data_IF_963751273618
#
_entry.id   IF_963751273618
#
_cell.length_a   1.000
_cell.length_b   1.000
_cell.length_c   1.000
_cell.angle_alpha   90.00
_cell.angle_beta   90.00
_cell.angle_gamma   90.00
#
_symmetry.space_group_name_H-M   'P 1'
#
loop_
_entity.id
_entity.type
_entity.pdbx_description
1 polymer ?
#
# COMPACT_ATOMS: atom_id res chain seq x y z
N UNK A 1 32.42 1.20 -17.18
CA UNK A 1 31.65 0.18 -16.70
C UNK A 1 30.27 0.64 -17.33
N UNK A 2 29.51 -0.04 -18.53
CA UNK A 2 28.11 0.56 -18.53
C UNK A 2 27.20 0.12 -17.48
N UNK A 3 26.16 0.51 -17.21
CA UNK A 3 25.42 0.44 -16.36
C UNK A 3 24.06 0.11 -17.31
N UNK A 4 23.99 -1.21 -17.13
CA UNK A 4 22.75 -2.40 -17.80
C UNK A 4 21.37 -1.75 -17.19
N UNK A 5 20.62 -1.00 -18.10
CA UNK A 5 19.52 0.23 -17.97
C UNK A 5 18.63 -0.52 -17.74
N UNK A 6 18.45 -1.79 -18.95
CA UNK A 6 17.46 -3.12 -19.03
C UNK A 6 16.95 -3.69 -17.33
N UNK A 7 18.17 -4.28 -16.83
CA UNK A 7 18.18 -4.59 -15.65
C UNK A 7 17.97 -3.91 -14.76
N UNK A 8 17.74 -2.44 -14.63
CA UNK A 8 17.33 -1.18 -13.72
C UNK A 8 15.45 -1.46 -14.00
N UNK A 9 15.17 -1.08 -15.42
CA UNK A 9 14.04 -1.43 -15.32
C UNK A 9 13.43 -2.29 -15.22
N UNK A 10 13.79 -3.92 -15.04
CA UNK A 10 13.14 -5.13 -15.16
C UNK A 10 12.79 -5.00 -13.41
N UNK A 11 14.12 -4.68 -12.53
CA UNK A 11 13.51 -4.59 -11.21
C UNK A 11 12.41 -3.41 -10.61
N UNK A 12 12.66 -2.05 -11.59
CA UNK A 12 11.48 -1.27 -10.79
C UNK A 12 10.27 -1.71 -11.73
N UNK A 13 9.78 -2.65 -12.49
CA UNK A 13 8.98 -3.18 -12.88
C UNK A 13 8.29 -4.32 -11.98
N UNK A 14 9.02 -5.16 -11.65
CA UNK A 14 9.08 -6.02 -10.36
C UNK A 14 8.25 -5.53 -9.29
N UNK A 15 9.11 -4.03 -8.89
CA UNK A 15 8.89 -3.26 -7.62
C UNK A 15 7.59 -2.62 -7.83
N UNK A 16 6.55 -2.29 -8.79
CA UNK A 16 5.61 -1.60 -8.98
C UNK A 16 4.74 -2.88 -9.17
N UNK A 17 5.14 -3.85 -9.46
CA UNK A 17 4.08 -4.96 -9.51
C UNK A 17 3.65 -5.52 -8.01
N UNK A 18 4.65 -6.01 -7.30
CA UNK A 18 4.60 -5.86 -5.71
C UNK A 18 3.82 -5.14 -5.07
N UNK A 19 4.19 -3.66 -5.57
CA UNK A 19 2.87 -2.51 -4.54
C UNK A 19 1.77 -2.38 -4.49
N UNK A 20 1.53 -3.21 -6.27
CA UNK A 20 -0.06 -2.66 -6.57
C UNK A 20 -0.47 -4.05 -6.08
N UNK A 21 -0.13 -5.67 -6.08
CA UNK A 21 -0.34 -6.63 -5.43
C UNK A 21 -0.48 -7.15 -3.95
N UNK A 22 -0.12 -5.74 -3.19
CA UNK A 22 -0.06 -4.84 -1.94
C UNK A 22 -1.15 -4.62 -1.64
N UNK A 23 -1.46 -3.55 -2.43
CA UNK A 23 -2.98 -2.61 -1.87
C UNK A 23 -3.76 -3.62 -2.32
N UNK A 24 -3.86 -4.44 -3.51
CA UNK A 24 -5.09 -5.26 -3.35
C UNK A 24 -5.25 -6.37 -2.46
N UNK A 25 -4.27 -6.69 -1.66
CA UNK A 25 -4.05 -7.64 -0.59
C UNK A 25 -4.67 -6.34 0.50
N UNK A 26 -4.39 -5.64 0.90
CA UNK A 26 -5.05 -4.90 1.81
C UNK A 26 -6.32 -4.61 1.61
N UNK A 27 -6.75 -4.20 0.09
CA UNK A 27 -8.08 -3.90 0.23
C UNK A 27 -8.98 -5.23 0.14
N UNK A 28 -8.85 -5.97 0.14
CA UNK A 28 -9.77 -7.09 -0.01
C UNK A 28 -10.00 -7.56 1.42
N UNK A 29 -9.24 -6.78 2.23
CA UNK A 29 -8.92 -6.81 4.01
C UNK A 29 -8.55 -8.22 4.83
N UNK A 30 -6.81 -8.33 3.50
CA UNK A 30 -6.13 -9.28 4.16
C UNK A 30 -5.31 -8.67 5.19
N UNK A 31 -5.59 -9.45 6.63
CA UNK A 31 -4.40 -8.99 7.72
C UNK A 31 -3.10 -9.70 7.70
N UNK A 32 -2.37 -9.30 7.62
CA UNK A 32 -0.63 -9.76 7.57
C UNK A 32 -0.87 -10.06 9.08
N UNK A 33 -0.86 -11.42 9.47
CA UNK A 33 -0.38 -11.77 10.75
C UNK A 33 1.20 -11.50 10.99
N UNK A 34 1.54 -10.12 11.85
CA UNK A 34 2.56 -10.39 12.16
C UNK A 34 3.17 -11.10 13.65
N UNK A 35 3.70 -12.25 12.62
CA UNK A 35 4.27 -13.36 14.17
C UNK A 35 5.27 -12.52 14.37
N UNK A 36 5.30 -12.14 15.82
CA UNK A 36 6.17 -11.22 16.74
C UNK A 36 7.29 -11.91 17.01
N UNK A 37 8.57 -11.38 16.06
CA UNK A 37 9.61 -12.19 16.57
C UNK A 37 10.03 -12.19 17.85
N UNK A 38 10.47 -13.60 18.46
CA UNK A 38 10.84 -13.70 19.37
C UNK A 38 11.68 -12.64 19.55
N UNK A 39 11.76 -11.38 21.36
CA UNK A 39 12.85 -10.81 21.66
C UNK A 39 14.06 -12.01 22.52
N UNK A 40 14.36 -12.37 21.65
CA UNK A 40 15.55 -13.35 22.09
C UNK A 40 16.67 -11.92 23.05
N UNK A 41 16.01 -11.89 24.49
CA UNK A 41 17.05 -11.26 25.23
C UNK A 41 18.20 -11.82 25.47
N UNK A 42 19.28 -11.57 24.91
CA UNK A 42 20.94 -11.76 24.93
C UNK A 42 21.34 -11.68 26.88
N UNK A 43 21.20 -12.33 27.39
CA UNK A 43 22.13 -12.26 28.55
C UNK A 43 23.03 -11.28 28.75
N UNK A 44 23.42 -10.28 29.69
CA UNK A 44 24.34 -9.28 30.16
C UNK A 44 25.80 -10.08 29.82
N UNK A 45 26.56 -10.02 29.27
CA UNK A 45 27.70 -10.55 29.45
C UNK A 45 28.71 -9.87 30.80
N UNK A 46 29.01 -11.41 31.40
CA UNK A 46 29.40 -11.12 32.61
C UNK A 46 31.39 -10.55 32.32
N UNK A 47 31.50 -10.13 31.22
CA UNK A 47 32.58 -9.19 31.32
C UNK A 47 32.25 -7.87 31.28
N UNK A 48 31.35 -7.29 30.82
CA UNK A 48 30.46 -5.95 31.19
C UNK A 48 30.35 -5.79 32.66
N UNK A 49 30.37 -6.77 33.85
CA UNK A 49 29.78 -6.22 34.83
C UNK A 49 31.10 -6.26 35.93
N UNK A 50 32.20 -6.48 35.42
CA UNK A 50 33.80 -7.09 36.25
C UNK A 50 34.25 -5.26 36.84
N UNK A 51 33.62 -4.47 37.18
CA UNK A 51 34.31 -3.35 37.49
C UNK A 51 35.22 -3.55 38.84
N UNK A 52 36.63 -3.33 38.72
CA UNK A 52 37.53 -3.54 39.91
C UNK A 52 37.41 -1.63 40.57
N UNK A 53 37.56 -1.85 41.67
CA UNK A 53 37.27 -0.42 42.73
C UNK A 53 38.81 0.46 42.10
N UNK A 54 38.41 1.35 41.70
CA UNK A 54 39.72 2.28 41.37
C UNK A 54 40.08 2.27 39.47
N UNK A 55 38.95 1.83 39.07
CA UNK A 55 39.59 2.07 37.98
C UNK A 55 38.87 3.41 37.30
N UNK A 56 39.67 4.15 36.68
CA UNK A 56 39.14 5.36 35.86
C UNK A 56 38.58 5.41 34.44
N UNK A 57 38.01 4.24 34.20
CA UNK A 57 37.13 4.28 32.68
C UNK A 57 35.92 4.08 33.02
N UNK A 58 34.86 5.26 32.65
CA UNK A 58 33.68 4.80 32.18
C UNK A 58 33.97 4.39 31.32
N UNK A 59 33.31 3.21 30.50
CA UNK A 59 33.36 2.45 29.36
C UNK A 59 32.66 3.39 28.34
N UNK A 60 33.55 3.61 26.97
CA UNK A 60 33.48 3.95 25.75
C UNK A 60 31.74 3.79 25.49
N UNK A 61 31.01 2.59 25.93
CA UNK A 61 29.83 2.84 25.82
C UNK A 61 28.80 3.62 26.89
N UNK A 62 29.50 4.44 28.07
CA UNK A 62 28.95 5.72 29.03
C UNK A 62 28.84 6.20 28.11
N UNK A 63 30.42 6.71 27.66
CA UNK A 63 30.48 7.90 27.07
C UNK A 63 29.53 8.14 25.83
N UNK A 64 29.39 6.87 24.93
CA UNK A 64 28.42 7.59 23.73
C UNK A 64 27.09 7.58 24.23
N UNK A 65 26.57 6.97 25.22
CA UNK A 65 25.21 6.67 25.98
C UNK A 65 25.23 8.31 26.16
N UNK A 66 26.03 8.76 27.18
CA UNK A 66 26.02 10.32 27.88
C UNK A 66 25.69 11.51 25.99
N UNK A 67 26.82 10.81 25.65
CA UNK A 67 27.12 12.18 24.20
C UNK A 67 25.54 12.24 23.36
N UNK A 68 24.79 11.26 23.20
CA UNK A 68 23.51 10.74 22.52
C UNK A 68 22.69 11.10 23.27
N UNK A 69 22.24 10.87 25.14
CA UNK A 69 21.23 12.15 25.37
C UNK A 69 21.64 13.71 25.17
N UNK A 70 22.64 14.18 25.69
CA UNK A 70 23.43 15.72 25.36
C UNK A 70 22.33 15.82 24.09
N UNK A 71 22.98 15.26 22.71
CA UNK A 71 22.29 15.55 21.55
C UNK A 71 20.65 15.27 21.29
N UNK A 72 19.97 14.94 21.84
CA UNK A 72 18.23 14.63 22.30
C UNK A 72 17.48 15.72 22.90
N UNK A 73 18.38 16.23 24.18
CA UNK A 73 17.82 17.17 24.92
C UNK A 73 18.09 18.42 24.21
N UNK A 74 19.00 18.62 23.56
CA UNK A 74 19.72 19.88 22.44
C UNK A 74 18.70 19.90 21.11
N UNK A 75 18.16 18.85 20.83
CA UNK A 75 16.98 18.92 19.89
C UNK A 75 15.55 19.01 20.78
N UNK A 76 15.18 18.22 22.03
CA UNK A 76 13.99 18.68 22.22
C UNK A 76 14.06 19.97 22.24
N UNK A 77 15.03 20.92 23.08
CA UNK A 77 14.91 22.52 22.85
C UNK A 77 14.59 23.04 21.70
N UNK A 78 15.55 22.22 20.34
CA UNK A 78 15.39 23.53 19.14
C UNK A 78 13.95 23.36 18.83
N UNK A 79 12.99 22.27 19.04
CA UNK A 79 12.41 21.48 18.58
C UNK A 79 10.81 22.48 19.49
N UNK A 80 11.30 23.14 20.88
CA UNK A 80 10.63 23.45 21.83
C UNK A 80 10.26 24.82 21.21
N UNK A 81 11.66 25.39 20.99
CA UNK A 81 12.03 27.08 20.73
C UNK A 81 11.44 27.42 19.17
N UNK A 82 11.76 26.03 18.45
CA UNK A 82 10.73 26.40 17.04
C UNK A 82 8.81 25.93 16.88
N UNK A 83 8.19 25.95 18.05
CA UNK A 83 6.71 25.76 18.33
C UNK A 83 6.51 27.21 18.36
N UNK A 84 5.69 26.92 16.63
CA UNK A 84 4.73 28.57 16.73
C UNK A 84 3.83 28.10 17.97
N UNK A 85 3.12 29.51 18.81
CA UNK A 85 1.83 29.72 19.79
C UNK A 85 0.71 28.61 18.91
N UNK A 86 0.49 28.12 19.87
CA UNK A 86 -0.71 27.10 19.58
C UNK A 86 -1.83 28.22 19.19
N UNK A 87 -2.23 28.29 17.94
CA UNK A 87 -3.52 28.79 17.36
C UNK A 87 -4.58 28.26 18.16
N UNK A 88 -5.72 28.45 18.59
CA UNK A 88 -7.03 27.80 18.86
C UNK A 88 -7.47 26.81 18.15
N UNK A 89 -7.54 25.60 18.47
CA UNK A 89 -8.09 24.84 17.72
C UNK A 89 -9.47 24.65 16.87
N UNK A 90 -9.28 24.55 15.58
CA UNK A 90 -10.80 24.37 15.52
C UNK A 90 -11.90 23.83 16.00
N UNK A 91 -12.99 24.38 16.11
CA UNK A 91 -13.90 23.76 16.90
C UNK A 91 -14.22 22.47 16.66
N UNK A 92 -14.21 21.09 16.86
CA UNK A 92 -14.88 19.89 16.00
C UNK A 92 -15.51 19.89 15.43
N UNK A 93 -15.45 19.44 14.13
CA UNK A 93 -17.16 19.51 13.70
C UNK A 93 -18.05 18.82 14.03
N UNK A 94 -19.02 19.42 14.31
CA UNK A 94 -20.19 18.46 15.12
C UNK A 94 -19.89 17.02 14.21
N UNK A 95 -20.69 16.00 14.97
CA UNK A 95 -20.98 14.43 14.22
C UNK A 95 -22.02 13.87 13.25
N UNK A 96 -22.62 15.08 12.88
CA UNK A 96 -23.53 15.44 11.48
C UNK A 96 -22.54 15.58 10.35
N UNK A 97 -21.45 16.63 10.78
CA UNK A 97 -21.09 17.35 8.99
C UNK A 97 -19.95 16.01 8.75
N UNK A 98 -19.47 15.53 9.62
CA UNK A 98 -18.27 14.23 9.13
C UNK A 98 -19.58 12.88 8.60
N UNK A 99 -20.57 12.74 9.28
CA UNK A 99 -21.23 11.80 8.06
C UNK A 99 -21.87 12.30 7.00
N UNK A 100 -21.72 13.75 7.14
CA UNK A 100 -22.03 13.89 5.22
C UNK A 100 -20.75 14.36 4.46
N UNK A 101 -19.82 14.33 5.01
CA UNK A 101 -18.75 14.44 3.97
C UNK A 101 -17.99 12.88 3.81
N UNK A 102 -18.39 12.32 4.38
CA UNK A 102 -18.05 10.07 4.09
C UNK A 102 -18.43 9.44 3.18
N UNK A 103 -20.24 10.30 3.76
CA UNK A 103 -21.26 9.86 2.23
C UNK A 103 -20.80 10.83 0.89
N UNK A 104 -20.67 11.13 0.82
CA UNK A 104 -20.16 12.53 -0.29
C UNK A 104 -18.84 11.72 -0.89
N UNK A 105 -17.79 11.44 -0.19
CA UNK A 105 -16.88 10.96 -0.50
C UNK A 105 -16.99 9.30 -1.26
N UNK A 106 -18.04 8.75 -0.32
CA UNK A 106 -17.93 6.93 -0.58
C UNK A 106 -19.04 7.37 -2.02
N UNK A 107 -19.76 8.47 -2.23
CA UNK A 107 -20.59 8.61 -3.65
C UNK A 107 -19.73 8.84 -4.46
N UNK A 108 -18.69 9.58 -4.32
CA UNK A 108 -17.67 10.19 -5.68
C UNK A 108 -16.52 8.67 -5.76
N UNK A 109 -16.24 7.62 -4.85
CA UNK A 109 -15.72 6.76 -4.99
C UNK A 109 -16.15 5.62 -5.60
N UNK A 110 -17.67 5.59 -5.50
CA UNK A 110 -18.35 4.68 -5.96
C UNK A 110 -18.57 5.46 -7.82
N UNK A 111 -18.66 6.80 -8.21
CA UNK A 111 -18.53 7.06 -9.42
C UNK A 111 -17.80 7.19 -10.26
N UNK A 112 -15.79 7.00 -9.83
CA UNK A 112 -15.17 6.46 -9.91
C UNK A 112 -14.62 5.32 -10.09
N UNK A 113 -15.24 4.33 -9.76
CA UNK A 113 -14.83 2.90 -9.74
C UNK A 113 -16.18 2.29 -10.91
N UNK A 114 -17.23 2.90 -11.44
CA UNK A 114 -18.01 2.56 -12.43
C UNK A 114 -17.59 3.53 -13.90
N UNK A 115 -16.92 4.46 -13.29
CA UNK A 115 -15.92 4.88 -15.16
C UNK A 115 -15.09 4.05 -15.00
N UNK A 116 -14.26 3.22 -14.38
CA UNK A 116 -13.21 2.40 -14.33
C UNK A 116 -13.43 1.19 -14.99
N UNK A 117 -14.68 0.54 -14.34
CA UNK A 117 -15.53 -0.47 -15.03
C UNK A 117 -15.82 -0.38 -16.25
N UNK A 118 -16.43 0.92 -16.56
CA UNK A 118 -17.19 0.97 -17.95
C UNK A 118 -16.15 1.00 -19.15
N UNK A 119 -14.90 1.39 -18.96
CA UNK A 119 -13.76 1.96 -19.48
C UNK A 119 -13.73 -0.13 -19.80
N UNK A 120 -13.50 -0.76 -18.66
CA UNK A 120 -12.66 -2.06 -18.66
C UNK A 120 -13.69 -2.69 -19.97
N UNK A 121 -14.97 -2.57 -19.62
CA UNK A 121 -16.02 -3.59 -20.42
C UNK A 121 -15.76 -2.66 -21.97
N UNK A 122 -16.24 -1.85 -22.36
CA UNK A 122 -15.54 -1.11 -24.03
C UNK A 122 -14.31 -2.14 -24.21
N UNK A 123 -13.28 -1.99 -23.15
CA UNK A 123 -11.86 -2.46 -24.22
C UNK A 123 -12.33 -3.92 -24.24
N UNK A 124 -12.42 -5.01 -23.07
CA UNK A 124 -13.04 -5.90 -23.53
C UNK A 124 -13.96 -6.61 -24.57
N UNK A 125 -14.89 -5.36 -24.89
CA UNK A 125 -15.50 -5.19 -26.45
C UNK A 125 -15.13 -5.27 -27.71
N UNK A 126 -14.35 -4.00 -27.52
CA UNK A 126 -13.10 -4.18 -28.73
C UNK A 126 -12.60 -5.78 -29.32
N UNK A 127 -11.97 -6.29 -27.69
CA UNK A 127 -11.38 -7.54 -28.00
C UNK A 127 -11.58 -8.84 -28.54
N UNK A 128 -13.49 -8.65 -28.29
CA UNK A 128 -14.63 -9.16 -28.64
C UNK A 128 -14.88 -8.95 -30.08
N UNK A 129 -14.58 -8.21 -30.93
CA UNK A 129 -15.30 -7.80 -31.97
C UNK A 129 -14.65 -8.91 -32.83
N UNK A 130 -13.05 -9.04 -32.89
CA UNK A 130 -12.98 -10.17 -33.97
C UNK A 130 -13.22 -11.49 -33.62
N UNK A 131 -13.76 -11.78 -32.63
CA UNK A 131 -13.81 -13.23 -31.93
C UNK A 131 -15.10 -13.35 -32.19
N UNK A 132 -16.18 -12.72 -32.76
CA UNK A 132 -17.36 -12.66 -32.94
C UNK A 132 -17.94 -14.24 -33.84
N UNK A 133 -17.72 -14.60 -34.28
CA UNK A 133 -17.28 -16.17 -35.31
C UNK A 133 -17.46 -17.07 -33.93
N UNK A 134 -17.01 -17.18 -33.09
CA UNK A 134 -16.68 -17.93 -31.83
C UNK A 134 -17.91 -17.97 -30.92
N UNK A 135 -18.81 -19.01 -30.50
CA UNK A 135 -19.38 -19.28 -29.38
C UNK A 135 -18.87 -18.35 -28.20
N UNK A 136 -20.05 -17.78 -27.47
CA UNK A 136 -19.83 -16.85 -26.37
C UNK A 136 -18.21 -17.14 -25.42
N UNK A 137 -18.81 -18.70 -25.00
CA UNK A 137 -18.10 -19.55 -23.85
C UNK A 137 -16.83 -19.57 -24.41
N UNK A 138 -16.32 -19.71 -25.65
CA UNK A 138 -14.94 -19.34 -26.41
C UNK A 138 -14.50 -18.38 -26.40
N UNK A 139 -14.84 -17.15 -26.64
CA UNK A 139 -14.82 -15.97 -26.28
C UNK A 139 -13.89 -15.18 -25.34
N UNK A 140 -15.83 -16.11 -24.14
CA UNK A 140 -15.06 -15.68 -22.74
C UNK A 140 -13.83 -16.79 -22.08
N UNK A 141 -13.38 -17.82 -22.85
CA UNK A 141 -12.08 -18.17 -22.06
C UNK A 141 -11.11 -17.74 -22.79
N UNK A 142 -10.92 -17.21 -23.89
CA UNK A 142 -10.06 -16.39 -24.71
C UNK A 142 -9.69 -15.13 -23.45
N UNK A 143 -10.60 -14.62 -23.56
CA UNK A 143 -10.60 -13.04 -22.53
C UNK A 143 -10.20 -13.87 -20.87
N UNK A 144 -10.44 -14.58 -20.77
CA UNK A 144 -10.28 -15.10 -19.13
C UNK A 144 -11.00 -14.50 -18.27
N UNK A 145 -12.06 -14.43 -18.64
CA UNK A 145 -13.51 -13.81 -18.04
C UNK A 145 -15.04 -14.76 -18.05
N UNK A 146 -15.84 -14.90 -17.47
CA UNK A 146 -16.80 -15.63 -17.53
C UNK A 146 -18.22 -15.52 -18.56
N UNK A 147 -18.55 -16.45 -18.73
CA UNK A 147 -19.73 -16.45 -19.88
C UNK A 147 -20.41 -15.23 -19.58
N UNK A 148 -21.17 -15.15 -18.44
CA UNK A 148 -21.99 -14.66 -18.14
C UNK A 148 -21.69 -12.99 -18.27
N UNK A 149 -20.75 -12.80 -17.65
CA UNK A 149 -20.06 -11.70 -17.49
C UNK A 149 -19.69 -10.95 -19.22
N UNK A 150 -19.25 -12.09 -19.69
CA UNK A 150 -18.99 -11.46 -21.64
C UNK A 150 -21.12 -11.37 -22.64
N UNK A 151 -21.67 -11.86 -21.63
CA UNK A 151 -22.93 -12.21 -22.15
C UNK A 151 -23.67 -10.37 -21.57
N UNK A 152 -22.93 -10.21 -20.53
CA UNK A 152 -23.28 -8.75 -20.47
C UNK A 152 -22.99 -7.45 -20.98
N UNK A 153 -21.54 -7.43 -21.49
CA UNK A 153 -20.98 -6.61 -22.34
C UNK A 153 -21.27 -6.46 -23.50
N UNK A 154 -21.82 -8.06 -24.01
CA UNK A 154 -22.50 -8.31 -25.39
C UNK A 154 -23.77 -7.49 -25.67
N UNK A 155 -24.62 -7.85 -24.75
CA UNK A 155 -25.61 -6.96 -25.04
C UNK A 155 -25.38 -5.28 -24.24
N UNK A 156 -24.59 -4.71 -23.31
CA UNK A 156 -24.12 -3.57 -23.36
C UNK A 156 -23.63 -2.90 -24.59
N UNK A 157 -23.04 -3.58 -25.70
CA UNK A 157 -22.46 -3.15 -26.79
C UNK A 157 -23.03 -3.15 -28.20
N UNK A 158 -23.94 -4.62 -27.91
CA UNK A 158 -24.70 -4.92 -29.16
C UNK A 158 -23.82 -5.97 -30.12
N UNK A 159 -23.19 -6.27 -29.29
CA UNK A 159 -22.61 -7.65 -30.02
C UNK A 159 -23.18 -9.29 -30.56
N UNK A 160 -23.13 -9.77 -31.41
CA UNK A 160 -24.30 -10.47 -31.49
C UNK A 160 -22.49 -12.02 -31.65
N UNK A 161 -22.71 -13.21 -30.66
CA UNK A 161 -22.03 -13.99 -30.72
C UNK A 161 -22.78 -15.45 -31.99
N UNK A 162 -21.68 -16.09 -32.07
CA UNK A 162 -22.52 -17.50 -32.97
C UNK A 162 -22.85 -18.45 -32.11
N UNK A 163 -24.01 -18.38 -32.48
CA UNK A 163 -25.05 -19.47 -32.03
C UNK A 163 -24.43 -21.20 -31.59
N UNK A 164 -24.30 -21.60 -30.62
CA UNK A 164 -24.29 -22.78 -30.16
C UNK A 164 -24.29 -24.09 -31.16
N UNK A 165 -23.96 -24.60 -32.09
CA UNK A 165 -24.31 -25.85 -33.07
C UNK A 165 -23.90 -27.06 -32.15
#
# INVERSE_FOLDING_TARGET
MFVDYTAIQARMNDQIMLDTLKDEFFAQGGTVDVIERPQISRSPSIRDSFKLPGSPRTSRREEINAAREKLAAEQAELIRKSKPKPEPKPRKPSAVSVKRQSLEQLKTGTLAMQAKAKARRAALAEKAKPLLHLHIAAVARELGITAEYMSDIGKEHGLKFAKRY
#
